data_IF_582337165889
#
_entry.id   IF_582337165889
#
_cell.length_a   1.000
_cell.length_b   1.000
_cell.length_c   1.000
_cell.angle_alpha   90.00
_cell.angle_beta   90.00
_cell.angle_gamma   90.00
#
_symmetry.space_group_name_H-M   'P 1'
#
loop_
_entity.id
_entity.type
_entity.pdbx_description
1 polymer ?
#
# COMPACT_ATOMS: atom_id res chain seq x y z
N UNK A 1 6.22 -8.14 -3.51
CA UNK A 1 7.62 -7.68 -4.16
C UNK A 1 7.90 -6.68 -3.06
N UNK A 2 8.70 -5.87 -2.86
CA UNK A 2 9.15 -4.56 -1.70
C UNK A 2 9.84 -4.12 -3.55
N UNK A 3 9.03 -3.52 -3.78
CA UNK A 3 9.18 -2.21 -5.63
C UNK A 3 9.73 -1.22 -5.21
N UNK A 4 9.67 -0.56 -4.09
CA UNK A 4 9.63 0.70 -3.74
C UNK A 4 11.08 1.57 -4.45
N UNK A 5 10.50 2.52 -5.03
CA UNK A 5 11.65 3.38 -5.59
C UNK A 5 12.88 3.48 -5.40
N UNK A 6 13.20 3.37 -4.17
CA UNK A 6 14.77 2.97 -3.42
C UNK A 6 15.44 1.90 -3.45
N UNK A 7 14.76 1.02 -3.54
CA UNK A 7 15.08 -0.14 -4.63
C UNK A 7 15.14 -0.39 -6.05
N UNK A 8 15.69 0.80 -6.69
CA UNK A 8 15.84 0.38 -8.33
C UNK A 8 16.95 1.41 -8.00
N UNK A 9 17.74 0.88 -9.11
CA UNK A 9 19.16 1.80 -9.74
C UNK A 9 18.70 2.32 -11.23
N UNK A 10 19.12 3.70 -11.57
CA UNK A 10 18.86 3.91 -12.86
C UNK A 10 20.63 3.70 -13.28
N UNK A 11 20.75 3.39 -15.17
CA UNK A 11 22.26 4.38 -15.68
C UNK A 11 21.40 4.31 -17.26
N UNK A 12 22.03 5.13 -18.08
CA UNK A 12 21.90 5.38 -19.00
C UNK A 12 22.50 4.42 -20.22
N UNK A 13 22.01 4.04 -20.97
CA UNK A 13 23.50 3.52 -22.63
C UNK A 13 24.04 4.46 -22.95
N UNK A 14 25.00 4.07 -23.94
CA UNK A 14 25.75 4.92 -24.47
C UNK A 14 24.88 5.73 -25.64
N UNK A 15 23.56 5.10 -26.16
CA UNK A 15 23.01 5.89 -26.55
C UNK A 15 21.61 6.73 -26.06
N UNK A 16 21.80 6.97 -24.76
CA UNK A 16 21.15 7.78 -23.80
C UNK A 16 19.65 7.12 -23.20
N UNK A 17 19.45 5.95 -23.26
CA UNK A 17 18.28 5.20 -23.18
C UNK A 17 18.26 4.79 -21.72
N UNK A 18 17.04 4.94 -21.22
CA UNK A 18 17.44 5.15 -19.35
C UNK A 18 17.10 3.70 -19.56
N UNK A 19 17.82 2.95 -18.62
CA UNK A 19 17.40 1.76 -18.07
C UNK A 19 17.06 1.39 -16.45
N UNK A 20 16.68 0.56 -16.52
CA UNK A 20 16.48 0.17 -14.56
C UNK A 20 16.93 -1.29 -14.57
N UNK A 21 17.33 -1.09 -12.93
CA UNK A 21 17.70 -2.43 -12.59
C UNK A 21 17.42 -2.40 -11.07
N UNK A 22 16.70 -3.58 -10.44
CA UNK A 22 16.00 -3.96 -8.94
C UNK A 22 16.78 -4.72 -8.26
N UNK A 23 16.84 -3.99 -6.97
CA UNK A 23 17.65 -4.97 -5.91
C UNK A 23 16.75 -5.18 -5.29
N UNK A 24 17.33 -6.00 -3.90
CA UNK A 24 16.66 -6.26 -2.53
C UNK A 24 14.79 -7.05 -3.21
N UNK A 25 15.35 -8.56 -3.70
CA UNK A 25 14.23 -9.24 -3.82
C UNK A 25 14.04 -10.15 -3.13
N UNK A 26 13.78 -9.43 -1.13
CA UNK A 26 14.01 -10.68 -0.39
C UNK A 26 11.96 -10.96 -0.58
N UNK A 27 10.98 -9.74 -0.85
CA UNK A 27 9.73 -9.65 -1.03
C UNK A 27 9.26 -10.20 -2.21
N UNK A 28 10.33 -11.04 -3.63
CA UNK A 28 9.96 -11.40 -5.18
C UNK A 28 9.45 -12.73 -4.61
N UNK A 29 7.76 -12.63 -5.43
CA UNK A 29 6.95 -13.83 -5.38
C UNK A 29 5.77 -13.13 -6.38
N UNK A 30 4.72 -14.39 -6.36
CA UNK A 30 3.75 -13.98 -7.44
C UNK A 30 2.68 -13.32 -6.52
N UNK A 31 2.20 -12.05 -6.85
CA UNK A 31 1.28 -11.16 -6.53
C UNK A 31 0.73 -10.71 -7.68
N UNK A 32 -0.61 -9.91 -7.03
CA UNK A 32 -1.44 -9.25 -8.20
C UNK A 32 -0.48 -8.26 -8.47
N UNK A 33 -0.82 -7.57 -9.95
CA UNK A 33 -0.16 -6.29 -10.48
C UNK A 33 -0.53 -5.32 -9.25
N UNK A 34 -1.69 -4.68 -9.26
CA UNK A 34 -1.91 -3.53 -8.29
C UNK A 34 -0.68 -4.00 -7.00
N UNK A 35 -0.78 -4.88 -6.71
CA UNK A 35 0.36 -5.18 -5.51
C UNK A 35 1.65 -4.46 -5.45
N UNK A 36 1.90 -5.19 -6.86
CA UNK A 36 3.45 -4.49 -7.22
C UNK A 36 3.07 -2.78 -7.14
N UNK A 37 2.37 -2.51 -8.14
CA UNK A 37 2.25 -0.73 -8.27
C UNK A 37 2.36 -0.12 -7.02
N UNK A 38 1.35 -0.80 -6.10
CA UNK A 38 1.55 -0.38 -4.84
C UNK A 38 2.79 -0.12 -3.78
N UNK A 39 3.67 -0.95 -3.80
CA UNK A 39 4.67 -0.71 -3.35
C UNK A 39 5.57 -0.24 -3.91
N UNK A 40 4.91 0.40 -5.25
CA UNK A 40 6.42 1.50 -6.09
C UNK A 40 5.63 2.83 -5.28
N UNK A 41 4.48 2.58 -5.08
CA UNK A 41 4.14 4.42 -4.64
C UNK A 41 3.92 4.89 -2.81
N UNK A 42 3.66 3.43 -2.34
CA UNK A 42 2.99 3.72 -0.88
C UNK A 42 3.92 4.84 -0.26
N UNK A 43 5.12 4.76 -0.66
CA UNK A 43 5.98 6.31 0.45
C UNK A 43 5.61 7.49 -0.37
N UNK A 44 5.12 7.73 -1.32
CA UNK A 44 5.07 8.90 -1.94
C UNK A 44 4.31 9.84 -1.08
N UNK A 45 4.00 11.23 -1.17
CA UNK A 45 2.79 12.14 -0.47
C UNK A 45 1.85 11.85 -0.44
N UNK A 46 0.48 11.53 0.08
CA UNK A 46 -0.65 10.80 -0.17
C UNK A 46 -1.28 12.18 -1.32
N UNK A 47 -1.51 13.66 -1.15
CA UNK A 47 -2.32 14.19 -1.96
C UNK A 47 -1.50 13.35 -3.55
N UNK A 48 -0.14 13.25 -3.70
CA UNK A 48 0.41 12.40 -5.48
C UNK A 48 -0.27 11.25 -5.33
N UNK A 49 -0.62 10.53 -4.28
CA UNK A 49 -0.98 9.19 -5.02
C UNK A 49 -2.66 9.41 -4.91
N UNK A 50 -3.53 9.92 -4.78
CA UNK A 50 -5.06 10.39 -4.74
C UNK A 50 -5.19 11.33 -6.25
N UNK A 51 -4.10 12.24 -6.52
CA UNK A 51 -4.23 12.95 -7.50
C UNK A 51 -3.54 12.37 -8.94
N UNK A 52 -2.67 11.44 -8.82
CA UNK A 52 -2.29 11.27 -9.85
C UNK A 52 -2.17 9.44 -10.09
N UNK A 53 -2.98 8.81 -8.85
CA UNK A 53 -2.96 7.32 -9.07
C UNK A 53 -3.61 6.47 -10.61
N UNK A 54 -4.48 7.51 -11.43
CA UNK A 54 -5.19 6.88 -12.45
C UNK A 54 -3.84 7.44 -13.63
N UNK A 55 -3.51 8.08 -13.87
CA UNK A 55 -2.00 8.34 -14.47
C UNK A 55 -1.38 7.20 -14.35
N UNK A 56 -0.66 7.08 -12.97
CA UNK A 56 0.55 5.55 -12.80
C UNK A 56 -0.36 4.06 -13.06
N UNK A 57 -1.67 3.96 -13.16
CA UNK A 57 -2.48 3.41 -13.82
C UNK A 57 -2.40 3.00 -15.51
N UNK A 58 -2.30 3.93 -16.08
CA UNK A 58 -2.57 4.41 -17.76
C UNK A 58 -1.44 3.79 -17.67
N UNK A 59 -0.46 4.93 -17.29
CA UNK A 59 1.06 4.13 -17.57
C UNK A 59 1.88 2.90 -17.53
N UNK A 60 1.10 2.32 -16.21
CA UNK A 60 1.66 0.84 -15.73
C UNK A 60 0.94 -0.49 -16.69
N UNK A 61 -0.37 0.36 -16.94
CA UNK A 61 -1.03 -0.97 -17.78
C UNK A 61 -0.37 -0.76 -19.82
N UNK A 62 -0.55 0.60 -19.98
CA UNK A 62 0.31 0.52 -21.79
C UNK A 62 1.83 -0.02 -21.20
N UNK A 63 2.79 0.51 -20.45
CA UNK A 63 4.25 -0.26 -20.58
C UNK A 63 3.90 -1.42 -20.46
N UNK A 64 3.08 -2.39 -19.64
CA UNK A 64 2.82 -3.71 -19.47
C UNK A 64 2.18 -4.54 -20.69
N UNK A 65 1.66 -3.46 -21.35
CA UNK A 65 0.72 -4.40 -22.54
C UNK A 65 2.20 -3.82 -23.95
N UNK A 66 3.20 -3.31 -23.84
CA UNK A 66 4.32 -2.73 -24.77
C UNK A 66 5.07 -3.74 -24.79
N UNK A 67 5.57 -3.97 -23.32
CA UNK A 67 6.53 -4.99 -22.87
C UNK A 67 5.63 -6.34 -23.33
N UNK A 68 4.40 -6.67 -24.10
CA UNK A 68 4.02 -8.16 -24.73
C UNK A 68 3.21 -8.55 -23.51
N UNK A 69 2.86 -7.68 -22.62
CA UNK A 69 1.88 -7.98 -21.23
C UNK A 69 0.29 -8.13 -22.39
N UNK A 70 -0.80 -8.95 -21.50
CA UNK A 70 -2.07 -8.72 -22.05
C UNK A 70 -2.21 -7.10 -21.61
N UNK A 71 -3.53 -6.48 -21.95
CA UNK A 71 -4.47 -5.67 -22.05
C UNK A 71 -5.18 -5.69 -20.53
N UNK A 72 -4.86 -4.70 -20.02
CA UNK A 72 -5.02 -4.35 -18.33
C UNK A 72 -6.67 -3.79 -17.94
N UNK A 73 -7.58 -4.51 -17.51
CA UNK A 73 -8.78 -3.43 -17.24
C UNK A 73 -8.14 -2.36 -16.03
N UNK A 74 -8.20 -0.91 -15.82
CA UNK A 74 -7.57 -0.53 -15.11
C UNK A 74 -8.47 -0.36 -13.96
N UNK A 75 -9.88 -0.22 -13.51
CA UNK A 75 -11.17 -0.60 -13.01
C UNK A 75 -10.46 -2.07 -11.70
N UNK A 76 -10.03 -2.60 -12.61
CA UNK A 76 -9.19 -3.94 -11.87
C UNK A 76 -8.16 -4.12 -11.11
N UNK A 77 -7.48 -3.51 -11.93
CA UNK A 77 -5.91 -2.67 -11.01
C UNK A 77 -6.14 -1.55 -10.25
N UNK A 78 -7.36 -0.52 -9.83
CA UNK A 78 -7.15 0.10 -9.42
C UNK A 78 -7.67 -0.30 -7.94
N UNK A 79 -9.00 -1.21 -8.32
CA UNK A 79 -9.09 -2.30 -7.07
C UNK A 79 -7.87 -3.38 -6.56
N UNK A 80 -7.37 -3.56 -7.19
CA UNK A 80 -6.10 -4.35 -6.57
C UNK A 80 -5.36 -3.63 -5.57
N UNK A 81 -4.78 -2.39 -6.54
CA UNK A 81 -4.57 -1.07 -5.52
C UNK A 81 -4.96 -0.75 -4.73
N UNK A 82 -5.90 -0.49 -4.06
CA UNK A 82 -6.93 0.14 -3.02
C UNK A 82 -7.22 -1.20 -2.35
N UNK A 83 -7.19 -2.58 -2.65
CA UNK A 83 -7.03 -3.84 -1.36
C UNK A 83 -5.85 -4.20 -0.97
N UNK A 84 -4.77 -3.83 -1.63
CA UNK A 84 -3.41 -4.00 -1.02
C UNK A 84 -3.27 -2.98 -0.04
N UNK A 85 -3.55 -1.18 0.02
CA UNK A 85 -2.92 -0.58 0.67
C UNK A 85 -4.06 -0.83 1.52
N UNK A 86 -5.24 -1.21 1.69
CA UNK A 86 -6.00 -1.68 3.27
C UNK A 86 -5.19 -2.85 3.68
N UNK A 87 -5.15 -3.61 2.95
CA UNK A 87 -3.98 -4.85 3.81
C UNK A 87 -2.60 -4.34 4.18
N UNK A 88 -2.21 -3.98 3.57
CA UNK A 88 -0.71 -2.79 3.96
C UNK A 88 -0.87 -2.01 5.12
N UNK A 89 -2.10 -1.23 5.18
CA UNK A 89 -3.14 -0.33 6.67
C UNK A 89 -2.91 -1.31 7.74
N UNK A 90 -3.71 -2.59 7.95
CA UNK A 90 -3.41 -3.54 8.69
C UNK A 90 -1.87 -4.05 9.27
N UNK A 91 -1.04 -4.28 8.65
CA UNK A 91 0.06 -4.21 8.85
C UNK A 91 1.04 -3.07 9.71
N UNK A 92 0.35 -2.19 8.86
CA UNK A 92 1.23 -0.87 9.98
C UNK A 92 0.70 -0.84 11.47
N UNK A 93 -1.24 -0.52 11.87
CA UNK A 93 -1.57 -1.16 12.82
C UNK A 93 -0.90 -2.19 13.45
N UNK A 94 -0.64 -3.17 12.85
CA UNK A 94 0.34 -3.71 13.93
C UNK A 94 1.51 -3.71 13.93
N UNK A 95 2.46 -2.64 13.45
CA UNK A 95 3.82 -2.36 13.57
C UNK A 95 3.60 -0.82 14.63
N UNK A 96 2.79 -0.50 15.17
CA UNK A 96 2.53 0.84 16.05
C UNK A 96 3.26 0.49 17.37
N UNK A 97 2.64 -0.62 17.87
CA UNK A 97 3.92 -1.40 18.99
C UNK A 97 5.67 -0.97 18.95
N UNK A 98 6.13 -1.05 17.83
CA UNK A 98 7.39 -0.96 17.82
C UNK A 98 7.51 1.08 17.61
N UNK A 99 6.55 1.59 17.22
CA UNK A 99 6.47 2.73 17.19
C UNK A 99 7.10 3.58 18.37
N UNK A 100 6.78 2.85 20.07
CA UNK A 100 6.84 3.06 21.06
C UNK A 100 8.24 2.59 21.15
N UNK A 101 8.71 2.17 21.17
CA UNK A 101 10.28 1.77 21.48
C UNK A 101 11.23 2.93 20.53
N UNK A 102 10.95 3.32 19.98
CA UNK A 102 11.21 4.89 18.89
C UNK A 102 11.02 6.14 19.11
N UNK A 103 9.91 5.88 20.07
CA UNK A 103 9.34 7.54 20.44
C UNK A 103 8.48 7.23 22.01
N UNK A 104 8.72 8.20 23.07
CA UNK A 104 7.81 7.77 24.30
C UNK A 104 6.38 8.12 23.68
N UNK A 105 5.45 8.24 24.46
CA UNK A 105 3.74 7.76 24.70
C UNK A 105 3.80 9.70 24.61
N UNK A 106 4.66 10.25 25.76
CA UNK A 106 4.38 11.69 26.03
C UNK A 106 5.16 12.31 24.73
N UNK A 107 5.99 11.89 24.24
CA UNK A 107 7.07 12.57 22.96
C UNK A 107 5.78 12.78 21.72
N UNK A 108 5.20 11.33 21.35
CA UNK A 108 4.24 11.24 20.33
C UNK A 108 3.11 12.35 20.66
N UNK A 109 2.96 12.09 21.63
CA UNK A 109 1.37 13.09 21.97
C UNK A 109 1.50 14.72 22.21
N UNK A 110 2.87 15.32 21.73
CA UNK A 110 3.24 16.61 21.44
C UNK A 110 3.34 16.41 20.13
N UNK A 111 4.18 15.52 19.20
CA UNK A 111 4.02 15.45 17.43
C UNK A 111 3.01 16.03 17.26
N UNK A 112 2.63 16.97 15.69
CA UNK A 112 1.81 17.38 15.49
C UNK A 112 1.61 16.82 13.80
N UNK A 113 2.55 16.52 13.15
CA UNK A 113 2.34 15.82 12.10
C UNK A 113 3.89 15.51 11.88
N UNK A 114 4.21 14.83 10.62
CA UNK A 114 5.34 13.75 10.07
C UNK A 114 6.31 14.16 9.19
N UNK A 115 6.41 15.81 9.67
CA UNK A 115 7.56 16.55 9.39
C UNK A 115 8.35 17.10 10.79
N UNK A 116 7.34 16.92 11.83
CA UNK A 116 8.44 16.84 13.10
C UNK A 116 9.73 16.32 13.27
N UNK A 117 10.98 16.93 13.84
CA UNK A 117 12.58 16.38 13.25
C UNK A 117 12.43 15.26 13.98
N UNK A 118 11.98 14.93 15.05
CA UNK A 118 11.78 13.62 16.13
C UNK A 118 11.13 12.42 15.05
N UNK A 119 10.43 12.92 14.08
CA UNK A 119 9.50 11.92 12.65
C UNK A 119 11.12 12.19 11.83
N UNK A 120 10.60 12.78 11.25
CA UNK A 120 11.71 13.28 9.71
C UNK A 120 13.22 12.60 9.60
N UNK A 121 13.67 13.09 10.70
CA UNK A 121 15.09 13.06 10.82
C UNK A 121 15.63 11.43 11.05
N UNK A 122 14.31 10.60 12.80
CA UNK A 122 14.63 9.45 12.96
C UNK A 122 15.04 8.74 12.05
N UNK A 123 16.01 7.96 11.80
CA UNK A 123 16.60 6.87 10.57
C UNK A 123 17.13 5.68 11.44
N UNK A 124 16.77 5.54 12.58
CA UNK A 124 17.44 4.42 13.32
C UNK A 124 16.69 2.98 13.07
N UNK A 125 17.00 2.33 12.13
CA UNK A 125 17.04 1.10 11.68
C UNK A 125 15.73 1.37 10.35
N UNK A 126 15.36 -0.40 9.84
CA UNK A 126 14.44 -0.55 8.92
C UNK A 126 13.20 -0.26 8.77
N UNK A 127 12.53 0.18 9.81
CA UNK A 127 11.30 0.25 9.94
C UNK A 127 11.03 1.54 11.32
N UNK A 128 10.85 2.57 10.20
CA UNK A 128 11.09 3.85 11.46
C UNK A 128 9.91 4.24 11.36
N UNK A 129 9.83 4.66 12.49
CA UNK A 129 8.63 5.54 13.26
C UNK A 129 8.26 6.37 11.77
N UNK A 130 8.63 7.33 11.15
CA UNK A 130 8.34 8.17 9.35
C UNK A 130 7.82 6.98 8.79
N UNK A 131 8.54 5.69 8.40
CA UNK A 131 7.81 5.27 7.20
C UNK A 131 6.14 4.55 8.11
N UNK A 132 6.15 4.16 9.12
CA UNK A 132 5.16 3.15 9.71
C UNK A 132 3.82 4.18 9.96
N UNK A 133 4.20 5.69 10.67
CA UNK A 133 3.03 6.55 10.49
C UNK A 133 2.89 7.06 9.30
N UNK A 134 3.65 7.67 7.93
CA UNK A 134 3.41 7.93 6.71
C UNK A 134 2.33 6.60 6.09
N UNK A 135 2.60 5.40 5.81
CA UNK A 135 1.73 4.56 5.05
C UNK A 135 0.76 4.10 6.02
N UNK A 136 0.76 4.10 7.70
CA UNK A 136 -0.41 4.36 8.45
C UNK A 136 -1.61 5.38 7.41
N UNK A 137 -1.24 6.25 7.84
CA UNK A 137 -1.82 7.81 7.26
C UNK A 137 -2.74 7.61 5.67
N UNK A 138 -1.51 6.89 4.62
CA UNK A 138 -2.62 6.78 3.44
C UNK A 138 -3.00 5.58 3.95
N UNK A 139 -3.49 4.98 4.75
CA UNK A 139 -4.80 3.86 5.28
C UNK A 139 -6.08 4.16 4.82
N UNK A 140 -5.97 5.20 6.20
CA UNK A 140 -6.99 5.84 6.71
C UNK A 140 -7.61 7.14 5.72
N UNK A 141 -6.62 7.61 5.23
CA UNK A 141 -6.87 8.49 3.92
C UNK A 141 -7.51 8.14 2.81
N UNK A 142 -7.07 6.71 2.16
CA UNK A 142 -7.95 5.57 1.62
C UNK A 142 -8.94 5.05 1.51
N UNK A 143 -9.27 5.17 3.20
CA UNK A 143 -10.64 5.06 3.61
C UNK A 143 -11.53 5.98 3.31
N UNK A 144 -11.15 7.53 3.75
CA UNK A 144 -11.92 8.05 4.41
C UNK A 144 -11.83 9.44 2.68
N UNK A 145 -11.11 9.15 1.56
CA UNK A 145 -11.11 10.36 0.36
C UNK A 145 -11.09 9.73 -0.99
N UNK A 146 -11.02 7.97 -0.87
CA UNK A 146 -10.61 7.29 -2.31
C UNK A 146 -11.50 6.08 -2.11
N UNK A 147 -12.48 6.23 -1.69
CA UNK A 147 -13.36 4.92 -1.66
C UNK A 147 -13.22 3.72 -1.55
N UNK A 148 -11.93 3.72 -0.36
CA UNK A 148 -11.70 2.26 0.46
C UNK A 148 -12.47 1.17 0.60
N UNK A 149 -13.51 1.76 1.67
CA UNK A 149 -14.69 0.77 1.94
C UNK A 149 -15.60 0.37 1.19
N UNK A 150 -16.06 1.02 0.14
CA UNK A 150 -16.14 0.79 -0.95
C UNK A 150 -16.15 -0.31 -1.95
N UNK A 151 -14.30 -0.26 -2.17
CA UNK A 151 -14.06 -1.04 -2.93
C UNK A 151 -13.52 -2.37 -2.16
N UNK A 152 -13.57 -2.56 -0.90
CA UNK A 152 -13.60 -3.28 0.14
C UNK A 152 -15.03 -4.16 -0.17
N UNK A 153 -16.18 -3.21 -0.28
CA UNK A 153 -17.45 -4.32 0.03
C UNK A 153 -17.77 -4.59 -1.25
N UNK A 154 -17.24 -4.05 -2.48
CA UNK A 154 -17.64 -4.31 -3.77
C UNK A 154 -16.76 -5.70 -4.31
N UNK A 155 -15.76 -5.45 -3.45
CA UNK A 155 -14.73 -7.30 -3.76
C UNK A 155 -15.45 -8.53 -3.06
N UNK A 156 -15.77 -7.97 -1.69
CA UNK A 156 -16.47 -9.21 -1.20
C UNK A 156 -17.89 -9.51 -1.76
N UNK A 157 -18.60 -8.68 -2.31
CA UNK A 157 -19.92 -8.67 -2.61
C UNK A 157 -19.80 -9.68 -4.46
N UNK A 158 -19.10 -9.21 -5.05
CA UNK A 158 -18.56 -9.31 -6.51
C UNK A 158 -17.84 -10.57 -6.79
N UNK A 159 -16.78 -10.37 -5.62
CA UNK A 159 -15.83 -11.02 -6.20
C UNK A 159 -15.68 -12.83 -5.13
N UNK A 160 -15.70 -12.02 -4.04
CA UNK A 160 -15.02 -13.08 -3.14
C UNK A 160 -16.23 -14.56 -2.60
N UNK A 161 -17.71 -13.43 -2.82
CA UNK A 161 -18.95 -14.20 -2.59
C UNK A 161 -19.60 -14.39 -3.98
N UNK A 162 -20.05 -13.66 -4.97
CA UNK A 162 -20.54 -13.60 -6.15
C UNK A 162 -20.12 -14.58 -7.20
N UNK A 163 -18.38 -14.23 -7.67
CA UNK A 163 -17.50 -15.20 -8.30
C UNK A 163 -16.95 -16.35 -7.77
N UNK A 164 -16.54 -15.97 -6.84
CA UNK A 164 -15.88 -17.38 -6.10
C UNK A 164 -16.85 -18.80 -5.49
N UNK A 165 -17.72 -17.78 -4.84
CA UNK A 165 -18.71 -18.73 -4.06
C UNK A 165 -18.47 -18.89 -2.66
N UNK A 166 -17.40 -17.81 -1.98
CA UNK A 166 -16.95 -18.38 -0.47
C UNK A 166 -18.02 -17.30 0.43
N UNK A 167 -18.19 -17.88 1.33
CA UNK A 167 -19.53 -17.57 2.28
C UNK A 167 -18.21 -17.02 3.53
N UNK A 168 -18.67 -15.93 3.86
CA UNK A 168 -18.58 -14.72 4.96
C UNK A 168 -18.54 -15.69 6.58
N UNK A 169 -17.29 -16.19 7.20
CA UNK A 169 -17.54 -16.68 8.35
C UNK A 169 -18.74 -15.76 9.34
N UNK A 170 -19.21 -16.20 10.19
CA UNK A 170 -20.40 -16.03 11.09
C UNK A 170 -19.48 -15.29 11.92
N UNK A 171 -20.35 -13.87 12.94
CA UNK A 171 -20.00 -12.85 13.71
C UNK A 171 -19.05 -14.05 14.47
N UNK A 172 -20.13 -14.75 15.15
CA UNK A 172 -19.29 -16.20 16.12
C UNK A 172 -18.31 -16.52 16.60
N UNK A 173 -18.08 -17.18 14.62
CA UNK A 173 -16.88 -17.21 14.72
C UNK A 173 -15.26 -16.47 14.57
N UNK A 174 -15.58 -14.99 14.24
CA UNK A 174 -14.93 -13.69 14.16
C UNK A 174 -14.49 -12.99 15.39
N UNK A 175 -15.82 -12.61 16.26
CA UNK A 175 -15.78 -12.60 17.19
C UNK A 175 -16.01 -13.35 18.42
N UNK A 176 -16.16 -14.43 18.50
CA UNK A 176 -16.57 -15.42 19.76
C UNK A 176 -17.91 -15.24 19.77
N UNK A 177 -18.28 -15.77 21.04
CA UNK A 177 -19.87 -15.43 21.77
C UNK A 177 -20.14 -14.69 21.35
N UNK A 178 -21.19 -13.98 21.44
CA UNK A 178 -22.12 -12.44 21.73
C UNK A 178 -22.07 -12.48 23.02
N UNK A 179 -22.38 -11.48 23.86
CA UNK A 179 -23.06 -11.37 25.12
C UNK A 179 -24.63 -11.44 24.86
N UNK A 180 -24.90 -12.03 25.39
CA UNK A 180 -26.50 -12.11 25.57
C UNK A 180 -26.97 -10.79 26.12
N UNK A 181 -27.96 -9.66 25.45
CA UNK A 181 -28.34 -8.66 25.42
C UNK A 181 -29.31 -8.60 27.36
#
# INVERSE_FOLDING_TARGET
SNLNADNAYFWRKEGGELECGVIDWGGFGVACLGHKLWWCINCADFEHVRDHLSDYLTIYASTYHEAGGPRLDLDVLRLQVLLTSLGNTAFMVLAVPNCYTMCSMEEFASIRDRKDPRVAENIFGKSTLRTTLHVLDHGIRILEEMDGDEAMATFVKDVFKGAWGFEAKSKEVVWGPQPEE
#
